data_IF_369006774887
#
_entry.id   IF_369006774887
#
_cell.length_a   1.000
_cell.length_b   1.000
_cell.length_c   1.000
_cell.angle_alpha   90.00
_cell.angle_beta   90.00
_cell.angle_gamma   90.00
#
_symmetry.space_group_name_H-M   'P 1'
#
loop_
_entity.id
_entity.type
_entity.pdbx_description
1 polymer ?
#
# COMPACT_ATOMS: atom_id res chain seq x y z
N UNK A 1 1.99 39.23 -31.34
CA UNK A 1 2.02 38.74 -29.88
C UNK A 1 3.65 38.82 -29.17
N UNK A 2 3.43 39.42 -28.29
CA UNK A 2 4.91 39.14 -27.68
C UNK A 2 5.50 37.58 -27.58
N UNK A 3 6.44 37.30 -27.91
CA UNK A 3 6.93 36.24 -27.45
C UNK A 3 7.51 35.97 -26.08
N UNK A 4 6.44 35.25 -25.00
CA UNK A 4 6.79 35.09 -24.11
C UNK A 4 8.26 34.70 -23.94
N UNK A 5 9.04 35.38 -22.71
CA UNK A 5 10.51 35.28 -22.62
C UNK A 5 10.76 34.10 -21.91
N UNK A 6 12.46 33.48 -22.11
CA UNK A 6 12.33 32.32 -21.23
C UNK A 6 12.07 32.75 -19.69
N UNK A 7 12.25 33.49 -19.28
CA UNK A 7 11.88 33.68 -17.61
C UNK A 7 10.13 34.05 -17.42
N UNK A 8 9.59 34.21 -18.36
CA UNK A 8 8.23 34.03 -18.24
C UNK A 8 7.40 33.07 -18.37
N UNK A 9 8.14 32.00 -19.18
CA UNK A 9 8.27 30.68 -19.34
C UNK A 9 8.52 29.92 -17.82
N UNK A 10 9.91 29.76 -17.52
CA UNK A 10 10.35 29.48 -16.30
C UNK A 10 9.48 29.86 -14.92
N UNK A 11 8.93 31.30 -14.85
CA UNK A 11 8.08 31.41 -13.95
C UNK A 11 6.89 30.86 -13.77
N UNK A 12 6.04 31.02 -14.92
CA UNK A 12 5.06 29.95 -15.22
C UNK A 12 5.10 28.72 -14.58
N UNK A 13 6.48 27.66 -14.75
CA UNK A 13 6.26 26.17 -14.74
C UNK A 13 6.63 26.21 -13.62
N UNK A 14 7.41 27.31 -12.80
CA UNK A 14 7.60 26.91 -11.76
C UNK A 14 5.84 27.08 -10.40
N UNK A 15 5.01 27.97 -11.20
CA UNK A 15 3.28 28.57 -10.88
C UNK A 15 2.64 27.09 -10.74
N UNK A 16 2.84 25.93 -12.01
CA UNK A 16 2.48 25.44 -12.30
C UNK A 16 2.52 24.05 -11.17
N UNK A 17 3.94 24.15 -10.79
CA UNK A 17 4.07 22.99 -9.97
C UNK A 17 3.93 22.84 -8.86
N UNK A 18 3.79 24.49 -8.37
CA UNK A 18 3.16 24.88 -6.98
C UNK A 18 1.87 24.48 -7.08
N UNK A 19 0.95 24.76 -7.93
CA UNK A 19 -0.66 24.24 -7.86
C UNK A 19 -1.11 22.89 -7.42
N UNK A 20 0.20 22.19 -8.57
CA UNK A 20 0.29 20.61 -8.97
C UNK A 20 0.59 20.22 -7.15
N UNK A 21 1.52 20.95 -6.77
CA UNK A 21 2.08 19.93 -5.28
C UNK A 21 0.78 20.10 -4.54
N UNK A 22 0.12 21.61 -4.32
CA UNK A 22 -1.07 21.77 -3.68
C UNK A 22 -1.75 20.92 -3.96
N UNK A 23 -2.15 20.18 -5.09
CA UNK A 23 -3.51 19.62 -5.30
C UNK A 23 -3.60 18.07 -5.06
N UNK A 24 -1.53 17.28 -4.89
CA UNK A 24 -1.28 16.16 -4.75
C UNK A 24 -1.33 16.12 -3.59
N UNK A 25 -1.15 17.26 -2.49
CA UNK A 25 -0.85 17.53 -0.80
C UNK A 25 -2.57 17.38 -0.15
N UNK A 26 -3.59 17.42 -1.18
CA UNK A 26 -4.85 17.68 -0.49
C UNK A 26 -4.90 18.78 0.44
N UNK A 27 -4.23 20.16 0.32
CA UNK A 27 -4.65 21.34 1.06
C UNK A 27 -5.65 21.87 0.78
N UNK A 28 -6.26 22.49 1.15
CA UNK A 28 -7.53 23.33 1.12
C UNK A 28 -6.94 24.90 1.21
N UNK A 29 -6.84 25.64 -0.09
CA UNK A 29 -6.34 26.74 -0.21
C UNK A 29 -7.76 28.07 0.24
N UNK A 30 -7.28 29.14 0.54
CA UNK A 30 -8.34 30.08 0.47
C UNK A 30 -8.41 30.84 -0.65
N UNK A 31 -10.28 31.46 -0.76
CA UNK A 31 -9.91 32.60 -1.98
C UNK A 31 -8.97 33.33 -2.91
N UNK A 32 -8.52 34.18 -1.44
CA UNK A 32 -7.34 34.93 -1.72
C UNK A 32 -6.34 34.63 -2.24
N UNK A 33 -5.32 33.10 -1.53
CA UNK A 33 -4.56 32.21 -1.90
C UNK A 33 -4.89 31.64 -3.37
N UNK A 34 -6.18 31.35 -3.86
CA UNK A 34 -6.49 30.64 -4.70
C UNK A 34 -6.21 31.42 -5.87
N UNK A 35 -7.05 32.43 -5.87
CA UNK A 35 -6.51 33.81 -6.76
C UNK A 35 -5.14 34.58 -7.46
N UNK A 36 -4.43 34.01 -5.79
CA UNK A 36 -2.96 34.67 -6.21
C UNK A 36 -2.57 33.27 -6.78
N UNK A 37 -2.41 32.06 -6.70
CA UNK A 37 -1.81 31.43 -7.32
C UNK A 37 -2.32 31.31 -8.98
N UNK A 38 -3.51 31.28 -9.36
CA UNK A 38 -3.92 31.55 -10.75
C UNK A 38 -4.26 32.49 -11.33
N UNK A 39 -3.47 33.78 -10.78
CA UNK A 39 -3.72 35.17 -11.18
C UNK A 39 -5.37 35.95 -11.86
N UNK A 40 -5.98 35.35 -10.79
CA UNK A 40 -7.20 35.48 -11.07
C UNK A 40 -7.51 37.21 -10.50
N UNK A 41 -9.04 37.86 -11.07
CA UNK A 41 -8.71 39.18 -11.22
C UNK A 41 -9.84 39.61 -9.38
N UNK A 42 -9.43 40.75 -9.15
CA UNK A 42 -10.67 40.80 -7.73
C UNK A 42 -11.86 40.28 -7.96
N UNK A 43 -12.15 40.70 -9.05
CA UNK A 43 -13.82 40.63 -8.92
C UNK A 43 -14.15 39.39 -9.22
N UNK A 44 -13.26 38.72 -9.83
CA UNK A 44 -13.24 36.47 -9.85
C UNK A 44 -13.56 36.26 -8.21
N UNK A 45 -13.16 36.70 -7.26
CA UNK A 45 -12.41 36.53 -5.79
C UNK A 45 -13.67 36.92 -5.52
N UNK A 46 -14.81 37.76 -5.35
CA UNK A 46 -15.70 38.29 -5.12
C UNK A 46 -16.65 37.21 -5.30
N UNK A 47 -16.78 36.75 -6.64
CA UNK A 47 -17.80 35.83 -7.41
C UNK A 47 -17.77 34.68 -6.96
N UNK A 48 -16.03 34.16 -6.32
CA UNK A 48 -15.98 32.62 -5.79
C UNK A 48 -16.33 32.65 -4.39
N UNK A 49 -16.61 33.53 -3.96
CA UNK A 49 -16.33 33.53 -2.23
C UNK A 49 -18.22 33.34 -2.38
N UNK A 50 -19.21 33.92 -2.94
CA UNK A 50 -20.54 33.68 -3.26
C UNK A 50 -21.05 32.27 -3.72
N UNK A 51 -20.32 31.53 -4.17
CA UNK A 51 -20.12 29.92 -4.50
C UNK A 51 -20.75 29.43 -3.47
N UNK A 52 -21.41 28.25 -3.80
CA UNK A 52 -22.29 27.18 -2.80
C UNK A 52 -21.40 26.52 -2.55
N UNK A 53 -21.27 25.58 -1.25
CA UNK A 53 -20.18 24.72 -1.22
C UNK A 53 -20.53 23.27 -2.97
N UNK A 54 -19.73 22.73 -2.41
CA UNK A 54 -19.34 21.39 -3.53
C UNK A 54 -19.15 22.15 -5.04
N UNK A 55 -19.57 23.96 -5.34
CA UNK A 55 -18.88 24.50 -6.38
C UNK A 55 -17.79 23.97 -7.50
N UNK A 56 -17.87 23.53 -8.70
CA UNK A 56 -16.45 23.27 -9.01
C UNK A 56 -16.35 24.11 -10.53
N UNK A 57 -15.30 24.56 -10.63
CA UNK A 57 -14.99 24.94 -11.84
C UNK A 57 -13.36 24.76 -12.42
N UNK A 58 -13.19 24.56 -13.57
CA UNK A 58 -11.80 23.99 -14.14
C UNK A 58 -10.77 25.40 -14.08
N UNK A 59 -9.52 24.74 -14.28
CA UNK A 59 -8.33 25.98 -14.69
C UNK A 59 -7.31 25.67 -15.16
N UNK A 60 -7.08 24.94 -16.19
CA UNK A 60 -6.21 24.45 -17.08
C UNK A 60 -6.72 23.04 -16.59
N UNK A 61 -5.40 22.28 -16.15
CA UNK A 61 -5.66 20.60 -16.09
C UNK A 61 -5.57 20.63 -14.31
N UNK A 62 -6.26 21.12 -13.86
CA UNK A 62 -6.48 21.67 -12.19
C UNK A 62 -8.09 21.63 -12.35
N UNK A 63 -9.21 20.90 -10.99
CA UNK A 63 -10.34 21.46 -10.88
C UNK A 63 -10.36 21.79 -9.59
N UNK A 64 -11.21 23.34 -8.97
CA UNK A 64 -11.38 23.83 -7.77
C UNK A 64 -12.54 23.09 -7.30
N UNK A 65 -12.99 22.68 -5.93
CA UNK A 65 -13.86 22.15 -5.46
C UNK A 65 -14.22 23.56 -4.39
N UNK A 66 -15.13 24.09 -3.80
CA UNK A 66 -15.50 24.69 -3.04
C UNK A 66 -15.94 23.45 -1.77
N UNK A 67 -15.14 23.34 -0.84
CA UNK A 67 -15.08 22.45 0.29
C UNK A 67 -15.48 22.50 1.63
N UNK A 68 -15.25 24.16 1.81
CA UNK A 68 -16.10 24.57 3.03
C UNK A 68 -16.00 26.44 3.12
N UNK A 69 -16.50 25.97 4.09
CA UNK A 69 -16.16 27.96 5.21
C UNK A 69 -15.47 27.80 6.10
N UNK A 70 -14.27 28.48 6.96
CA UNK A 70 -14.49 28.35 8.23
C UNK A 70 -14.23 29.90 8.31
N UNK A 71 -15.34 30.43 9.41
CA UNK A 71 -15.32 32.28 9.51
C UNK A 71 -15.74 32.46 8.17
N UNK A 72 -15.33 33.84 7.65
CA UNK A 72 -15.77 34.54 7.20
C UNK A 72 -14.74 34.44 5.52
N UNK A 73 -14.31 32.60 5.75
CA UNK A 73 -13.00 32.65 4.38
C UNK A 73 -13.62 31.12 3.62
N UNK A 74 -13.65 31.45 2.32
CA UNK A 74 -14.19 30.15 2.19
C UNK A 74 -12.71 29.49 1.22
N UNK A 75 -12.95 28.02 1.51
CA UNK A 75 -12.14 27.05 1.29
C UNK A 75 -12.38 26.37 0.03
N UNK A 76 -10.90 25.68 -1.09
CA UNK A 76 -11.38 25.29 -2.48
C UNK A 76 -10.13 23.98 -1.96
N UNK A 77 -10.43 22.94 -2.52
CA UNK A 77 -9.71 21.91 -2.41
C UNK A 77 -9.46 21.64 -4.28
N UNK A 78 -7.59 21.56 -4.60
CA UNK A 78 -7.21 21.67 -5.98
C UNK A 78 -7.18 20.12 -6.10
N UNK A 79 -8.07 19.75 -7.56
CA UNK A 79 -7.51 18.19 -7.92
C UNK A 79 -7.15 18.22 -9.48
N UNK A 80 -5.83 17.56 -9.46
CA UNK A 80 -6.05 16.93 -11.15
C UNK A 80 -7.11 16.90 -11.92
N UNK A 81 -7.55 17.43 -13.42
CA UNK A 81 -8.29 16.97 -13.75
C UNK A 81 -7.55 15.54 -14.65
N UNK A 82 -8.20 14.44 -14.83
CA UNK A 82 -7.68 13.28 -15.51
C UNK A 82 -8.29 13.86 -17.00
N UNK A 83 -7.38 13.01 -17.97
CA UNK A 83 -7.49 13.25 -19.20
C UNK A 83 -8.83 12.30 -19.78
N UNK A 84 -9.78 12.26 -18.99
CA UNK A 84 -11.24 11.35 -19.73
C UNK A 84 -12.48 12.24 -20.12
N UNK A 85 -11.89 13.59 -19.41
CA UNK A 85 -13.41 14.35 -19.42
C UNK A 85 -12.80 16.35 -20.25
N UNK A 86 -13.12 15.70 -21.43
CA UNK A 86 -13.70 16.68 -22.38
C UNK A 86 -15.28 16.13 -22.84
N UNK A 87 -15.50 15.83 -22.35
CA UNK A 87 -16.87 16.79 -23.15
C UNK A 87 -17.57 17.43 -23.19
N UNK A 88 -17.56 18.66 -23.89
CA UNK A 88 -18.43 19.53 -24.42
C UNK A 88 -19.69 19.56 -23.43
N UNK A 89 -19.39 20.44 -22.27
CA UNK A 89 -20.67 20.65 -21.63
C UNK A 89 -20.14 22.36 -21.28
N UNK A 90 -20.95 23.40 -21.15
CA UNK A 90 -21.07 24.44 -21.05
C UNK A 90 -20.32 25.08 -19.63
N UNK A 91 -19.27 26.28 -18.98
CA UNK A 91 -19.08 26.79 -18.16
C UNK A 91 -18.10 27.97 -18.26
N UNK A 92 -18.38 28.59 -19.14
CA UNK A 92 -17.14 29.72 -19.31
C UNK A 92 -17.89 30.75 -18.40
N UNK A 93 -17.05 31.16 -17.40
CA UNK A 93 -15.94 32.94 -17.30
C UNK A 93 -14.61 32.86 -17.19
N UNK A 94 -13.82 33.34 -18.21
CA UNK A 94 -13.81 34.42 -19.10
C UNK A 94 -12.44 34.38 -19.56
N UNK A 95 -12.07 34.71 -20.89
CA UNK A 95 -11.14 35.74 -21.69
C UNK A 95 -11.65 35.81 -22.64
N UNK A 96 -11.21 37.31 -23.14
CA UNK A 96 -11.90 37.93 -24.43
C UNK A 96 -10.15 37.56 -25.63
N UNK A 97 -10.82 36.50 -26.48
CA UNK A 97 -10.34 36.08 -27.50
C UNK A 97 -9.63 37.32 -28.46
N UNK A 98 -7.87 37.04 -29.19
CA UNK A 98 -7.86 37.98 -30.53
C UNK A 98 -7.34 36.89 -30.90
N UNK A 99 -7.35 36.26 -31.87
CA UNK A 99 -6.99 35.55 -33.58
C UNK A 99 -5.46 35.59 -33.70
N UNK A 100 -5.25 34.70 -33.95
CA UNK A 100 -4.51 34.13 -35.17
C UNK A 100 -3.79 32.84 -35.13
N UNK A 101 -4.25 32.24 -36.38
CA UNK A 101 -4.08 30.32 -36.60
C UNK A 101 -2.55 30.43 -37.13
N UNK A 102 -1.65 29.75 -36.28
CA UNK A 102 -0.84 28.88 -37.27
C UNK A 102 -0.68 27.24 -37.45
N UNK A 103 -1.34 26.68 -37.96
CA UNK A 103 -1.02 25.42 -38.06
C UNK A 103 0.83 24.47 -38.10
N UNK A 104 1.29 24.38 -36.65
CA UNK A 104 2.87 23.40 -36.65
C UNK A 104 1.87 22.27 -36.80
N UNK A 105 2.75 21.12 -37.20
CA UNK A 105 2.50 19.75 -37.05
C UNK A 105 3.24 19.25 -36.13
N UNK A 106 2.35 18.05 -36.06
CA UNK A 106 2.86 16.79 -34.97
C UNK A 106 4.02 16.09 -34.73
N UNK A 107 4.66 16.50 -33.67
CA UNK A 107 5.58 14.69 -33.35
C UNK A 107 5.35 13.94 -32.64
N UNK A 108 5.18 12.81 -33.64
CA UNK A 108 4.61 10.86 -33.50
C UNK A 108 4.49 10.98 -32.44
N UNK A 109 3.05 10.20 -32.01
CA UNK A 109 2.59 9.25 -31.05
C UNK A 109 2.90 8.59 -30.55
N UNK A 110 4.09 7.73 -30.81
CA UNK A 110 4.73 6.69 -29.74
C UNK A 110 5.54 7.12 -28.04
N UNK A 111 5.95 8.28 -27.91
CA UNK A 111 6.48 8.41 -26.56
C UNK A 111 5.21 8.50 -25.20
N UNK A 112 4.08 7.67 -25.47
CA UNK A 112 2.93 7.88 -24.44
C UNK A 112 2.52 6.39 -24.27
N UNK A 113 3.27 5.88 -23.59
CA UNK A 113 2.78 4.47 -22.54
C UNK A 113 3.43 4.10 -21.36
N UNK A 114 2.71 4.15 -20.11
CA UNK A 114 3.10 3.57 -19.12
C UNK A 114 3.52 4.71 -18.10
N UNK A 115 1.57 5.50 -17.16
CA UNK A 115 1.73 5.86 -15.79
C UNK A 115 1.78 4.54 -15.05
N UNK A 116 1.97 4.41 -13.51
CA UNK A 116 1.11 3.56 -12.61
C UNK A 116 -0.07 3.74 -12.37
N UNK A 117 -1.01 3.02 -12.82
CA UNK A 117 -2.18 2.65 -11.50
C UNK A 117 -2.23 2.31 -10.74
N UNK A 118 -3.09 3.61 -9.54
CA UNK A 118 -3.41 2.79 -8.05
C UNK A 118 -4.45 2.56 -8.55
N UNK A 119 -4.56 0.35 -8.34
CA UNK A 119 -5.58 0.09 -8.51
C UNK A 119 -5.86 -0.14 -6.74
N UNK A 120 -7.31 0.67 -6.36
CA UNK A 120 -8.04 0.19 -4.96
C UNK A 120 -9.37 -0.89 -5.18
N UNK A 121 -8.36 -2.13 -4.15
CA UNK A 121 -8.79 -3.52 -4.17
C UNK A 121 -9.22 -3.41 -2.62
N UNK A 122 -10.42 -3.28 -2.80
CA UNK A 122 -11.12 -3.75 -1.22
C UNK A 122 -11.29 -5.26 -0.97
N UNK A 123 -10.99 -6.23 -0.43
CA UNK A 123 -11.72 -7.47 -0.07
C UNK A 123 -13.20 -7.80 -0.27
N UNK A 124 -14.06 -8.66 -0.66
CA UNK A 124 -15.30 -8.62 -0.48
C UNK A 124 -15.70 -9.09 0.95
N UNK A 125 -16.89 -8.84 1.44
CA UNK A 125 -16.98 -9.17 3.08
C UNK A 125 -16.93 -10.91 2.73
N UNK A 126 -16.92 -11.30 4.35
CA UNK A 126 -16.38 -13.07 4.29
C UNK A 126 -18.29 -13.97 4.04
N UNK A 127 -18.25 -14.36 2.72
CA UNK A 127 -19.80 -15.39 3.29
C UNK A 127 -19.78 -16.26 4.32
N UNK A 128 -20.71 -16.47 5.28
CA UNK A 128 -20.79 -17.20 5.97
C UNK A 128 -20.65 -18.37 5.66
N UNK A 129 -20.21 -19.33 6.16
CA UNK A 129 -19.55 -20.63 5.69
C UNK A 129 -20.30 -21.65 7.14
N UNK A 130 -21.36 -22.56 6.82
CA UNK A 130 -22.10 -23.14 7.37
C UNK A 130 -20.76 -24.69 8.37
N UNK A 131 -21.14 -25.01 9.97
CA UNK A 131 -20.58 -25.43 10.70
C UNK A 131 -20.17 -26.79 9.43
N UNK A 132 -18.53 -27.67 9.98
CA UNK A 132 -18.36 -28.80 9.33
C UNK A 132 -18.59 -29.28 10.75
N UNK A 133 -19.54 -30.58 11.08
CA UNK A 133 -19.31 -31.57 12.52
C UNK A 133 -18.26 -32.14 12.41
N UNK A 134 -17.21 -32.28 13.70
CA UNK A 134 -16.71 -32.54 13.98
C UNK A 134 -16.43 -34.11 14.57
N UNK A 135 -15.98 -34.88 13.65
CA UNK A 135 -16.12 -36.90 13.67
C UNK A 135 -14.32 -36.48 14.12
N UNK A 136 -14.47 -36.87 15.33
CA UNK A 136 -12.93 -37.63 16.33
C UNK A 136 -12.41 -39.02 15.93
N UNK A 137 -11.69 -39.61 14.99
CA UNK A 137 -11.00 -40.65 14.93
C UNK A 137 -9.49 -40.39 15.87
N UNK A 138 -9.42 -41.10 17.08
CA UNK A 138 -8.29 -41.29 17.60
C UNK A 138 -7.81 -42.53 17.23
N UNK A 139 -6.35 -42.48 17.11
CA UNK A 139 -5.91 -44.07 16.69
C UNK A 139 -5.27 -44.46 18.17
N UNK A 140 -5.32 -45.37 18.57
CA UNK A 140 -4.89 -46.09 20.20
C UNK A 140 -3.60 -46.78 19.61
N UNK A 141 -2.72 -47.09 20.69
CA UNK A 141 -1.86 -47.62 20.76
C UNK A 141 -1.64 -48.03 22.65
N UNK A 142 -1.22 -48.81 23.56
CA UNK A 142 -2.19 -49.67 24.52
C UNK A 142 -1.07 -49.72 26.10
N UNK A 143 -1.94 -49.98 26.91
CA UNK A 143 -1.74 -50.24 28.03
C UNK A 143 -1.91 -51.46 28.69
N UNK A 144 -1.71 -52.45 29.54
CA UNK A 144 -2.00 -53.60 29.37
C UNK A 144 -3.31 -53.86 31.43
N UNK A 145 -4.11 -54.72 30.89
CA UNK A 145 -4.59 -56.13 31.83
C UNK A 145 -5.96 -55.79 32.55
N UNK A 146 -6.75 -56.85 32.54
CA UNK A 146 -7.33 -57.63 33.68
C UNK A 146 -9.06 -57.54 33.68
N UNK A 147 -9.60 -57.86 33.71
CA UNK A 147 -10.21 -59.37 33.68
C UNK A 147 -11.75 -59.59 33.28
N UNK A 148 -12.29 -60.17 32.45
CA UNK A 148 -13.57 -61.10 33.01
C UNK A 148 -14.77 -60.58 33.72
N UNK A 149 -15.99 -60.45 33.38
CA UNK A 149 -16.79 -61.78 33.46
C UNK A 149 -18.30 -61.59 32.31
N UNK A 150 -19.03 -61.86 31.78
CA UNK A 150 -19.87 -61.92 31.05
C UNK A 150 -20.81 -62.00 31.66
N UNK A 151 -22.48 -62.26 31.48
CA UNK A 151 -23.50 -61.71 30.67
C UNK A 151 -25.16 -61.69 31.61
N UNK A 152 -26.56 -61.95 31.24
CA UNK A 152 -26.98 -61.20 29.97
C UNK A 152 -28.22 -60.67 30.62
N UNK A 153 -28.92 -60.58 29.41
CA UNK A 153 -30.51 -60.90 29.06
C UNK A 153 -31.35 -59.34 29.10
N UNK A 154 -31.64 -59.07 27.81
CA UNK A 154 -33.03 -58.97 27.27
C UNK A 154 -34.09 -58.19 27.91
N UNK A 155 -34.70 -57.22 27.08
CA UNK A 155 -36.28 -56.63 26.92
C UNK A 155 -36.70 -55.32 26.58
N UNK A 156 -37.46 -56.07 25.20
CA UNK A 156 -37.99 -55.28 24.63
C UNK A 156 -38.97 -54.01 24.80
N UNK A 157 -39.30 -52.87 24.32
CA UNK A 157 -40.93 -52.31 23.41
C UNK A 157 -41.14 -51.09 23.61
N UNK A 158 -41.30 -50.28 22.50
CA UNK A 158 -42.60 -49.78 22.57
C UNK A 158 -42.53 -48.23 21.92
N UNK A 159 -42.71 -47.92 21.23
CA UNK A 159 -43.07 -46.14 21.09
C UNK A 159 -44.86 -45.89 21.25
N UNK A 160 -45.73 -45.34 21.50
CA UNK A 160 -45.49 -43.94 20.34
C UNK A 160 -45.84 -42.75 21.04
N UNK A 161 -45.30 -41.34 20.31
CA UNK A 161 -47.17 -40.26 19.86
C UNK A 161 -46.23 -39.35 19.80
N UNK A 162 -46.58 -38.35 18.31
CA UNK A 162 -46.12 -37.27 18.39
C UNK A 162 -47.66 -36.10 18.91
N UNK A 163 -47.22 -34.63 18.79
CA UNK A 163 -48.10 -34.04 17.52
C UNK A 163 -47.77 -33.08 17.09
N UNK A 164 -48.40 -32.76 15.93
CA UNK A 164 -48.00 -31.48 15.12
C UNK A 164 -48.80 -30.13 15.72
N UNK A 165 -48.31 -29.38 15.35
CA UNK A 165 -48.92 -27.59 14.95
C UNK A 165 -48.32 -27.21 14.00
N UNK A 166 -48.70 -26.98 12.61
CA UNK A 166 -49.56 -25.72 12.41
C UNK A 166 -49.12 -24.23 12.39
N UNK A 167 -48.66 -23.73 11.09
CA UNK A 167 -47.83 -22.42 10.76
C UNK A 167 -48.66 -21.88 9.64
N UNK A 168 -48.56 -20.31 10.02
CA UNK A 168 -49.29 -19.30 9.31
C UNK A 168 -48.19 -17.73 9.59
N UNK A 169 -48.53 -17.21 8.79
CA UNK A 169 -46.82 -16.10 8.22
C UNK A 169 -47.04 -14.70 9.27
N UNK A 170 -45.77 -14.13 9.21
CA UNK A 170 -45.73 -13.48 9.86
C UNK A 170 -44.84 -12.18 9.14
N UNK A 171 -45.77 -11.31 9.18
CA UNK A 171 -44.69 -9.99 8.16
C UNK A 171 -43.52 -9.32 8.64
N UNK A 172 -42.62 -8.70 7.73
CA UNK A 172 -41.03 -8.19 7.79
C UNK A 172 -41.50 -6.94 8.09
N UNK A 173 -40.52 -6.01 8.82
CA UNK A 173 -40.74 -4.93 8.85
C UNK A 173 -39.06 -4.67 8.84
N UNK A 174 -39.25 -3.64 7.65
CA UNK A 174 -37.68 -2.49 7.23
C UNK A 174 -37.06 -2.32 8.29
N UNK A 175 -35.88 -2.94 8.40
CA UNK A 175 -34.26 -2.10 8.96
C UNK A 175 -34.26 -1.06 8.33
N UNK A 176 -34.23 0.05 8.76
CA UNK A 176 -33.42 1.53 8.67
C UNK A 176 -31.86 0.97 9.53
N UNK A 177 -30.80 0.63 8.67
CA UNK A 177 -29.90 0.61 9.35
C UNK A 177 -29.30 1.85 9.49
N UNK A 178 -29.23 2.23 11.06
CA UNK A 178 -28.47 2.51 11.71
C UNK A 178 -27.24 2.47 11.99
N UNK A 179 -26.22 3.23 11.70
CA UNK A 179 -24.74 3.52 11.48
C UNK A 179 -24.34 3.18 12.74
N UNK A 180 -24.08 1.76 12.88
CA UNK A 180 -23.08 1.30 14.42
C UNK A 180 -21.95 1.41 13.66
N UNK A 181 -21.05 1.76 14.52
CA UNK A 181 -19.08 1.75 14.55
C UNK A 181 -19.46 0.25 15.13
N UNK A 182 -18.82 -0.77 14.41
CA UNK A 182 -18.76 -2.45 14.68
C UNK A 182 -17.07 -2.63 15.66
N UNK A 183 -17.59 -2.34 17.06
CA UNK A 183 -16.10 -3.21 17.83
C UNK A 183 -16.87 -4.54 17.83
N UNK A 184 -15.47 -5.05 17.45
CA UNK A 184 -15.15 -6.56 17.23
C UNK A 184 -13.79 -6.62 18.09
N UNK A 185 -13.94 -7.12 19.34
CA UNK A 185 -12.99 -7.50 20.05
C UNK A 185 -11.51 -8.43 19.44
N UNK A 186 -10.83 -8.98 18.88
CA UNK A 186 -9.74 -9.85 19.49
C UNK A 186 -8.50 -9.68 20.28
N UNK A 187 -8.98 -10.88 21.59
CA UNK A 187 -8.57 -10.00 22.94
C UNK A 187 -6.86 -9.80 22.86
N UNK A 188 -6.67 -8.12 22.91
CA UNK A 188 -5.21 -8.19 22.59
C UNK A 188 -4.58 -7.70 21.93
N UNK A 189 -4.89 -8.03 20.50
CA UNK A 189 -4.49 -7.82 18.75
C UNK A 189 -4.36 -6.84 18.58
N UNK A 190 -2.78 -6.50 18.50
CA UNK A 190 -2.52 -4.98 17.66
C UNK A 190 -2.67 -5.29 16.01
N UNK A 191 -3.65 -4.98 15.23
CA UNK A 191 -2.85 -5.14 13.49
C UNK A 191 -2.02 -4.11 13.70
N UNK A 192 -1.34 -4.60 12.32
CA UNK A 192 -0.06 -4.50 11.66
C UNK A 192 -0.95 -3.49 10.51
N UNK A 193 -0.31 -2.91 10.20
CA UNK A 193 -0.46 -1.65 9.09
C UNK A 193 0.62 -1.20 7.97
N UNK A 194 0.65 -1.77 6.66
CA UNK A 194 1.91 -1.60 5.77
C UNK A 194 0.91 -0.24 4.58
N UNK A 195 1.68 0.39 3.98
CA UNK A 195 1.71 0.66 2.66
C UNK A 195 2.59 0.56 1.60
N UNK A 196 1.58 0.17 0.62
CA UNK A 196 2.01 -0.56 -0.39
C UNK A 196 2.16 0.66 -1.78
N UNK A 197 3.05 0.92 -2.05
CA UNK A 197 3.32 1.48 -3.66
C UNK A 197 3.35 0.77 -4.96
N UNK A 198 2.63 1.06 -5.79
CA UNK A 198 3.31 0.13 -6.90
C UNK A 198 3.98 1.23 -7.93
N UNK A 199 4.70 0.43 -8.79
CA UNK A 199 5.64 1.43 -9.93
C UNK A 199 6.44 2.41 -9.21
N UNK A 200 6.98 1.99 -8.43
CA UNK A 200 8.05 2.90 -7.43
C UNK A 200 9.02 3.78 -8.56
N UNK A 201 9.26 3.37 -9.10
CA UNK A 201 10.71 3.57 -10.52
C UNK A 201 9.83 3.57 -11.36
N UNK A 202 10.03 5.06 -12.12
CA UNK A 202 10.10 5.05 -13.78
C UNK A 202 10.61 3.48 -14.72
N UNK A 203 9.90 3.31 -15.70
CA UNK A 203 10.79 1.61 -16.36
C UNK A 203 12.14 2.05 -16.81
N UNK A 204 12.58 3.19 -17.47
CA UNK A 204 13.65 2.98 -17.40
C UNK A 204 15.05 3.17 -16.41
N UNK A 205 14.36 3.27 -14.94
CA UNK A 205 15.06 2.91 -14.48
C UNK A 205 15.39 1.75 -13.58
N UNK A 206 14.26 0.80 -13.69
CA UNK A 206 14.01 -0.15 -13.53
C UNK A 206 14.77 -1.36 -14.40
N UNK A 207 14.63 -0.54 -15.85
CA UNK A 207 15.49 -1.43 -16.87
C UNK A 207 16.75 -1.65 -16.34
N UNK A 208 17.37 -0.33 -16.27
CA UNK A 208 18.89 -0.48 -15.54
C UNK A 208 19.34 -1.28 -14.30
N UNK A 209 18.18 -1.13 -13.44
CA UNK A 209 18.41 -1.79 -12.26
C UNK A 209 18.70 -3.49 -12.65
N UNK A 210 17.66 -3.71 -13.21
CA UNK A 210 17.72 -5.31 -14.08
C UNK A 210 19.12 -5.43 -14.69
N UNK A 211 19.56 -4.58 -15.64
CA UNK A 211 20.81 -4.60 -15.99
C UNK A 211 22.21 -4.86 -15.28
N UNK A 212 22.11 -3.77 -14.03
CA UNK A 212 22.96 -3.89 -13.14
C UNK A 212 22.97 -4.75 -12.12
N UNK A 213 21.71 -5.63 -11.89
CA UNK A 213 22.49 -6.45 -10.69
C UNK A 213 22.88 -7.74 -11.78
N UNK A 214 22.10 -7.84 -12.95
CA UNK A 214 22.98 -8.74 -14.45
C UNK A 214 24.48 -9.01 -14.36
N UNK A 215 24.77 -7.72 -14.05
CA UNK A 215 26.17 -7.17 -14.30
C UNK A 215 26.92 -7.60 -13.22
N UNK A 216 26.48 -7.59 -12.10
CA UNK A 216 26.99 -7.83 -10.72
C UNK A 216 26.56 -8.84 -10.00
N UNK A 217 25.89 -9.81 -11.02
CA UNK A 217 25.42 -11.36 -10.12
C UNK A 217 27.13 -12.16 -9.64
N UNK A 218 27.81 -11.98 -9.78
CA UNK A 218 28.78 -12.54 -9.24
C UNK A 218 29.53 -12.20 -8.29
N UNK A 219 29.38 -10.62 -7.52
CA UNK A 219 29.72 -9.68 -6.12
C UNK A 219 28.33 -10.21 -5.24
N UNK A 220 27.53 -10.97 -5.88
CA UNK A 220 26.13 -11.03 -4.47
C UNK A 220 27.27 -12.43 -3.87
N UNK A 221 27.13 -11.97 -2.01
CA UNK A 221 27.42 -12.78 -1.43
C UNK A 221 26.17 -13.66 -0.23
N UNK A 222 26.40 -14.44 -0.15
CA UNK A 222 25.69 -15.51 1.05
C UNK A 222 25.08 -14.37 2.43
N UNK A 223 23.85 -14.19 2.39
CA UNK A 223 23.72 -13.37 3.97
C UNK A 223 24.14 -14.35 4.98
N UNK A 224 24.12 -13.85 5.90
CA UNK A 224 24.28 -14.16 7.77
C UNK A 224 23.32 -13.42 8.08
N UNK A 225 23.07 -13.92 9.62
CA UNK A 225 22.23 -13.54 10.42
C UNK A 225 23.16 -12.73 11.97
N UNK A 226 22.25 -12.41 12.88
CA UNK A 226 23.34 -11.74 14.03
C UNK A 226 23.52 -13.25 15.03
N UNK A 227 22.71 -14.30 14.75
CA UNK A 227 22.66 -15.81 15.57
C UNK A 227 23.59 -16.52 14.63
N UNK A 228 24.33 -16.06 13.42
CA UNK A 228 24.66 -17.15 12.65
C UNK A 228 24.22 -18.64 12.54
N UNK A 229 22.76 -18.75 12.40
CA UNK A 229 22.09 -19.65 12.66
C UNK A 229 21.79 -20.01 10.86
N UNK A 230 22.00 -20.68 9.87
CA UNK A 230 22.14 -20.92 8.67
C UNK A 230 20.91 -21.17 8.06
N UNK A 231 19.82 -21.94 9.21
CA UNK A 231 18.76 -22.19 8.80
C UNK A 231 17.67 -20.87 9.40
N UNK A 232 18.24 -20.22 9.20
CA UNK A 232 17.15 -18.82 10.02
C UNK A 232 17.12 -17.81 8.56
N UNK A 233 17.77 -17.57 8.03
CA UNK A 233 17.88 -16.85 6.78
C UNK A 233 18.72 -17.48 5.66
N UNK A 234 17.93 -17.28 4.23
CA UNK A 234 18.71 -18.03 2.91
C UNK A 234 18.65 -16.88 1.94
N UNK A 235 19.68 -15.93 1.69
CA UNK A 235 19.60 -15.30 0.43
C UNK A 235 20.99 -14.78 -0.39
N UNK A 236 21.22 -14.13 -1.11
CA UNK A 236 22.05 -13.11 -1.74
C UNK A 236 21.94 -12.17 -1.17
N UNK A 237 23.25 -11.14 -1.14
CA UNK A 237 23.29 -10.23 -0.96
C UNK A 237 24.41 -9.47 -1.67
N UNK A 238 24.28 -7.93 -2.17
CA UNK A 238 24.84 -6.33 -2.54
C UNK A 238 24.86 -5.54 -1.46
N UNK A 239 26.30 -5.23 -0.82
CA UNK A 239 26.32 -4.05 0.64
C UNK A 239 26.40 -2.96 -0.36
N UNK A 240 27.35 -3.05 -1.45
CA UNK A 240 27.79 -1.59 -2.15
C UNK A 240 26.85 -1.75 -3.50
N UNK A 241 25.83 -0.61 -3.04
CA UNK A 241 25.76 -0.28 -4.93
C UNK A 241 25.11 1.21 -4.79
N UNK A 242 26.14 2.26 -4.57
CA UNK A 242 26.13 3.30 -4.60
C UNK A 242 24.83 4.34 -5.83
N UNK A 243 24.43 3.74 -6.87
CA UNK A 243 23.62 4.55 -7.97
C UNK A 243 22.11 4.07 -7.30
N UNK A 244 21.92 3.17 -6.90
CA UNK A 244 20.66 2.48 -7.14
C UNK A 244 19.94 2.74 -5.24
N UNK A 245 21.23 2.62 -4.53
CA UNK A 245 20.65 2.79 -3.03
C UNK A 245 20.60 4.46 -2.71
N UNK A 246 21.49 5.43 -3.68
CA UNK A 246 21.06 6.74 -3.24
C UNK A 246 19.67 7.10 -4.61
N UNK A 247 19.41 6.60 -5.48
CA UNK A 247 18.25 6.61 -6.08
C UNK A 247 16.65 6.19 -5.26
N UNK A 248 16.85 4.86 -4.29
CA UNK A 248 16.16 4.70 -3.98
C UNK A 248 15.55 5.75 -2.42
N UNK A 249 17.12 6.47 -1.44
CA UNK A 249 16.65 6.98 -0.21
C UNK A 249 16.40 8.47 -0.79
N UNK A 250 16.47 8.96 -2.32
CA UNK A 250 15.74 10.16 -2.37
C UNK A 250 14.40 10.09 -2.81
N UNK A 251 13.91 9.28 -3.42
CA UNK A 251 12.56 8.99 -3.60
C UNK A 251 11.38 8.66 -2.44
N UNK A 252 12.63 7.78 -1.22
CA UNK A 252 11.87 7.77 0.27
C UNK A 252 11.50 9.07 0.67
N UNK A 253 12.60 9.55 0.87
CA UNK A 253 12.56 10.86 1.51
C UNK A 253 11.25 11.78 0.73
N UNK A 254 11.41 11.50 -0.82
CA UNK A 254 10.09 12.48 -1.14
C UNK A 254 8.45 12.29 -0.76
N UNK A 255 8.32 10.70 -0.69
CA UNK A 255 7.32 10.32 -0.20
C UNK A 255 7.01 9.77 1.26
N UNK A 256 8.07 10.27 1.88
CA UNK A 256 8.27 9.80 3.46
C UNK A 256 6.99 10.53 4.34
N UNK A 257 6.84 12.03 3.86
CA UNK A 257 5.91 12.69 4.73
C UNK A 257 4.09 11.90 4.47
N UNK A 258 3.69 11.25 3.21
CA UNK A 258 2.90 10.70 2.60
C UNK A 258 2.31 9.50 3.57
N UNK A 259 3.71 8.71 2.94
CA UNK A 259 3.63 7.38 4.11
C UNK A 259 3.30 7.54 5.42
N UNK A 260 4.13 8.28 6.47
CA UNK A 260 3.56 8.68 7.66
C UNK A 260 2.67 9.59 7.74
N UNK A 261 1.64 9.94 7.03
CA UNK A 261 0.47 10.33 7.05
C UNK A 261 -0.68 9.25 7.30
N UNK A 262 -0.65 8.18 5.69
CA UNK A 262 -0.95 7.22 5.60
C UNK A 262 -1.17 6.22 6.79
N UNK A 263 -0.09 5.78 7.45
CA UNK A 263 0.39 4.78 8.16
C UNK A 263 0.03 5.62 9.85
N UNK A 264 -0.70 6.80 10.38
CA UNK A 264 -0.41 7.40 10.96
C UNK A 264 0.45 7.33 11.91
N UNK A 265 1.97 7.39 11.84
CA UNK A 265 3.12 7.85 12.35
C UNK A 265 3.23 9.10 12.62
N UNK A 266 3.16 9.59 13.69
CA UNK A 266 3.67 10.82 13.62
C UNK A 266 5.51 10.97 13.30
N UNK A 267 5.44 12.33 12.75
CA UNK A 267 6.54 12.94 11.95
C UNK A 267 7.82 13.08 12.84
N UNK A 268 9.07 12.70 12.20
CA UNK A 268 10.13 12.55 12.83
C UNK A 268 11.29 12.26 11.74
N UNK A 269 12.62 13.86 12.62
CA UNK A 269 13.61 13.80 11.92
C UNK A 269 14.06 12.49 11.14
N UNK A 270 14.39 12.44 9.56
CA UNK A 270 15.04 11.31 9.32
C UNK A 270 16.71 11.56 9.47
N UNK A 271 17.41 10.61 10.35
CA UNK A 271 18.71 10.56 10.49
C UNK A 271 19.53 10.19 9.60
N UNK A 272 18.79 8.69 8.74
CA UNK A 272 19.66 7.50 8.05
C UNK A 272 18.30 7.00 7.35
N UNK A 273 19.01 6.77 6.06
CA UNK A 273 17.78 5.39 5.29
C UNK A 273 19.05 4.26 4.87
N UNK A 274 18.89 3.06 5.45
CA UNK A 274 19.66 1.92 4.60
C UNK A 274 19.22 1.77 4.22
N UNK A 275 20.02 1.26 3.24
CA UNK A 275 19.45 0.10 1.98
C UNK A 275 20.69 -0.94 1.83
N UNK A 276 19.80 -2.26 1.55
CA UNK A 276 20.34 -3.38 1.12
C UNK A 276 19.86 -3.96 -0.09
N UNK A 277 20.72 -4.43 -1.48
CA UNK A 277 19.90 -5.24 -1.97
C UNK A 277 20.16 -6.58 -2.31
N UNK A 278 19.37 -7.43 -2.12
CA UNK A 278 19.20 -8.76 -1.83
C UNK A 278 18.53 -10.07 -3.00
N UNK A 279 18.54 -10.78 -3.11
CA UNK A 279 18.23 -11.55 -3.90
C UNK A 279 18.40 -13.16 -3.43
N UNK A 280 16.68 -13.41 -3.70
CA UNK A 280 16.07 -14.88 -3.23
C UNK A 280 15.55 -15.87 -4.43
N UNK A 281 16.99 -16.72 -4.46
CA UNK A 281 16.37 -17.73 -5.30
C UNK A 281 15.32 -19.08 -4.67
N UNK A 282 15.86 -20.28 -5.77
CA UNK A 282 15.12 -21.40 -5.06
C UNK A 282 15.67 -21.90 -3.50
N UNK A 283 14.42 -22.33 -3.20
CA UNK A 283 14.76 -22.44 -1.70
C UNK A 283 15.35 -21.40 -0.54
N UNK A 284 15.35 -20.64 -1.03
CA UNK A 284 15.86 -18.95 -0.14
C UNK A 284 14.61 -18.93 0.35
N UNK A 285 14.62 -18.37 1.92
CA UNK A 285 13.82 -17.52 2.78
C UNK A 285 14.44 -16.50 3.94
N UNK A 286 13.30 -16.20 4.91
CA UNK A 286 13.83 -15.44 5.70
C UNK A 286 12.64 -15.19 7.27
N UNK A 287 12.97 -16.38 8.07
CA UNK A 287 12.18 -16.86 9.24
C UNK A 287 11.50 -15.31 10.27
N UNK A 288 10.78 -15.74 10.93
CA UNK A 288 10.20 -14.98 11.70
C UNK A 288 11.26 -13.76 12.50
N UNK A 289 11.49 -12.25 12.42
CA UNK A 289 11.96 -11.53 13.10
C UNK A 289 10.93 -10.09 12.89
N UNK A 290 11.79 -9.36 13.86
CA UNK A 290 11.71 -7.63 13.45
C UNK A 290 13.03 -6.95 13.71
N UNK A 291 13.03 -5.75 12.88
CA UNK A 291 14.38 -5.16 12.44
C UNK A 291 14.70 -4.06 13.48
N UNK A 292 14.12 -4.07 14.63
CA UNK A 292 14.39 -3.27 15.81
C UNK A 292 14.62 -3.89 17.11
N UNK A 293 14.99 -5.03 16.62
CA UNK A 293 14.59 -5.36 18.35
C UNK A 293 16.35 -5.23 19.28
N UNK A 294 17.11 -5.10 19.16
CA UNK A 294 18.08 -4.59 19.57
C UNK A 294 18.43 -3.33 19.95
N UNK A 295 19.53 -3.09 20.64
CA UNK A 295 20.18 -1.55 20.82
C UNK A 295 20.29 -0.88 19.84
N UNK A 296 20.94 -1.26 18.75
CA UNK A 296 22.15 -1.16 17.91
C UNK A 296 21.12 -0.80 16.79
N UNK A 297 19.53 -1.26 16.86
CA UNK A 297 18.67 -1.04 16.07
C UNK A 297 17.43 -0.68 15.89
N UNK A 298 17.53 -0.24 17.45
CA UNK A 298 16.60 0.96 18.39
C UNK A 298 15.74 2.32 17.20
N UNK A 299 17.00 2.55 16.85
CA UNK A 299 16.25 4.31 16.16
C UNK A 299 15.34 3.58 14.55
N UNK A 300 15.57 2.30 13.92
CA UNK A 300 14.78 1.83 13.03
C UNK A 300 13.24 2.14 13.34
N UNK A 301 12.60 2.79 12.74
CA UNK A 301 10.88 3.27 13.00
C UNK A 301 10.43 2.83 11.84
N UNK A 302 11.01 2.84 10.49
CA UNK A 302 10.14 2.17 9.72
C UNK A 302 10.88 0.78 8.89
N UNK A 303 10.54 -0.09 8.37
CA UNK A 303 10.97 -0.96 7.46
C UNK A 303 10.31 -0.75 6.12
N UNK A 304 11.37 -0.61 4.90
CA UNK A 304 10.94 -0.84 3.39
C UNK A 304 11.28 -2.35 2.43
N UNK A 305 10.77 -2.60 1.62
CA UNK A 305 10.75 -3.57 0.83
C UNK A 305 10.46 -3.39 -0.53
N UNK A 306 11.03 -2.93 -1.40
CA UNK A 306 11.33 -2.27 -2.63
C UNK A 306 11.00 -3.62 -3.84
N UNK A 307 10.37 -4.09 -4.15
CA UNK A 307 10.63 -5.68 -5.10
C UNK A 307 10.96 -5.33 -6.81
N UNK A 308 11.37 -6.17 -7.32
CA UNK A 308 11.87 -6.29 -8.68
C UNK A 308 12.66 -7.38 -9.26
N UNK A 309 12.22 -7.65 -10.19
CA UNK A 309 12.33 -8.80 -10.52
C UNK A 309 12.40 -9.01 -12.37
N UNK A 310 12.90 -9.97 -13.19
CA UNK A 310 12.69 -9.89 -14.85
C UNK A 310 11.10 -10.11 -14.99
N UNK A 311 10.69 -10.15 -16.06
CA UNK A 311 9.42 -10.46 -16.25
C UNK A 311 9.66 -11.17 -17.67
N UNK A 312 8.81 -12.42 -18.13
CA UNK A 312 7.84 -12.68 -16.53
C UNK A 312 8.01 -13.39 -15.25
N UNK A 313 7.53 -13.03 -14.35
CA UNK A 313 7.51 -13.78 -13.27
C UNK A 313 7.59 -15.47 -13.20
N UNK A 314 8.75 -15.91 -13.08
CA UNK A 314 9.21 -17.22 -13.28
C UNK A 314 9.19 -17.87 -12.03
N UNK A 315 9.34 -17.20 -11.01
CA UNK A 315 9.32 -17.81 -9.42
C UNK A 315 7.95 -17.91 -8.89
N UNK A 316 7.45 -18.50 -7.65
CA UNK A 316 6.82 -18.75 -6.79
C UNK A 316 6.92 -18.59 -5.58
N UNK A 317 6.17 -18.21 -5.06
CA UNK A 317 6.12 -18.19 -2.96
C UNK A 317 7.06 -16.84 -3.01
N UNK A 318 7.51 -16.65 -2.34
CA UNK A 318 8.81 -15.24 -1.09
C UNK A 318 7.48 -14.37 -0.91
N UNK A 319 6.77 -14.64 -0.55
CA UNK A 319 5.25 -13.53 -0.01
C UNK A 319 6.31 -13.03 1.78
N UNK A 320 5.78 -11.87 1.82
CA UNK A 320 6.37 -11.13 2.69
C UNK A 320 4.54 -11.72 3.65
N UNK A 321 4.95 -12.03 4.89
CA UNK A 321 4.20 -12.14 6.07
C UNK A 321 4.51 -11.41 6.72
N UNK A 322 3.06 -10.23 7.17
CA UNK A 322 3.61 -9.07 8.25
C UNK A 322 2.76 -9.56 9.31
N UNK A 323 3.33 -10.19 10.67
CA UNK A 323 2.39 -10.24 11.40
C UNK A 323 1.13 -9.17 12.45
N UNK A 324 0.03 -9.49 12.74
CA UNK A 324 -0.12 -8.87 13.56
C UNK A 324 0.32 -9.30 15.04
N UNK A 325 0.60 -8.08 16.16
CA UNK A 325 0.85 -7.94 17.35
C UNK A 325 0.50 -8.62 18.47
N UNK A 326 0.45 -8.97 19.42
CA UNK A 326 0.36 -9.31 20.59
C UNK A 326 1.49 -8.65 21.90
N UNK A 327 1.02 -8.72 23.48
CA UNK A 327 2.02 -8.45 24.57
C UNK A 327 1.72 -9.56 25.36
N UNK A 328 3.03 -10.32 25.01
CA UNK A 328 2.93 -11.59 26.14
C UNK A 328 3.85 -10.99 26.56
N UNK A 329 4.53 -11.10 28.42
CA UNK A 329 5.02 -10.76 29.19
C UNK A 329 6.11 -9.57 28.95
N UNK A 330 5.75 -8.42 28.42
CA UNK A 330 5.82 -7.30 28.14
C UNK A 330 6.44 -6.57 26.77
N UNK A 331 6.88 -7.96 26.02
CA UNK A 331 7.09 -8.13 24.59
C UNK A 331 6.57 -7.89 23.95
N UNK A 332 6.25 -7.54 22.59
CA UNK A 332 5.72 -8.08 21.03
C UNK A 332 6.11 -9.13 20.83
N UNK A 333 5.16 -10.03 20.43
CA UNK A 333 5.04 -11.33 19.69
C UNK A 333 4.05 -11.36 19.02
N UNK A 334 4.17 -12.58 17.52
CA UNK A 334 3.31 -12.36 16.64
C UNK A 334 2.11 -12.69 16.72
N UNK A 335 0.88 -12.53 16.83
CA UNK A 335 -0.50 -13.02 16.41
C UNK A 335 -0.31 -13.99 15.33
N UNK A 336 -1.34 -15.09 15.68
CA UNK A 336 -1.88 -15.95 14.47
C UNK A 336 -2.02 -15.21 13.06
N UNK A 337 -2.91 -13.91 13.11
CA UNK A 337 -3.48 -13.44 11.77
C UNK A 337 -2.14 -12.26 11.68
N UNK A 338 -2.02 -12.27 10.46
CA UNK A 338 -1.09 -11.87 9.44
C UNK A 338 -1.61 -11.21 8.33
N UNK A 339 -0.66 -10.33 7.40
CA UNK A 339 -1.39 -9.53 6.33
C UNK A 339 -0.18 -10.30 5.44
N UNK A 340 -0.36 -10.56 4.21
CA UNK A 340 -0.01 -11.21 3.15
C UNK A 340 0.54 -10.45 2.02
N UNK A 341 1.57 -10.39 1.75
CA UNK A 341 1.96 -9.36 0.24
C UNK A 341 3.13 -10.26 -0.36
N UNK A 342 2.17 -10.41 -1.63
CA UNK A 342 3.21 -10.84 -2.52
C UNK A 342 3.92 -10.17 -3.26
N UNK A 343 5.36 -10.43 -3.82
CA UNK A 343 6.07 -9.65 -4.51
C UNK A 343 5.80 -9.45 -5.90
N UNK A 344 5.68 -8.17 -5.74
CA UNK A 344 4.85 -7.24 -7.40
C UNK A 344 6.36 -7.13 -7.45
N UNK A 345 6.41 -6.81 -9.04
CA UNK A 345 7.87 -6.11 -9.70
C UNK A 345 7.52 -4.72 -9.50
N UNK A 346 8.29 -4.02 -9.65
CA UNK A 346 8.35 -2.59 -9.24
C UNK A 346 7.35 -1.55 -7.82
N UNK A 347 7.17 -2.56 -7.26
CA UNK A 347 6.25 -2.25 -5.96
C UNK A 347 7.31 -2.22 -4.61
N UNK A 348 6.97 -1.18 -3.91
CA UNK A 348 7.54 -0.87 -2.70
C UNK A 348 6.57 -1.06 -1.03
N UNK A 349 6.79 -1.70 -0.52
CA UNK A 349 5.89 -1.59 0.90
C UNK A 349 6.70 -1.33 2.14
N UNK A 350 5.90 -0.38 3.03
CA UNK A 350 6.71 -0.06 3.97
C UNK A 350 5.88 0.16 5.48
N UNK A 351 6.08 -0.55 6.06
CA UNK A 351 5.81 -1.46 7.81
C UNK A 351 6.52 -0.65 8.86
N UNK A 352 5.60 -0.73 9.65
CA UNK A 352 6.94 -0.13 11.70
C UNK A 352 8.05 -1.25 11.66
N UNK A 353 8.84 -1.36 11.93
CA UNK A 353 10.33 -2.26 12.42
C UNK A 353 10.31 -3.37 12.90
N UNK A 354 9.29 -2.40 14.10
CA UNK A 354 8.54 -3.58 15.71
C UNK A 354 7.57 -4.87 15.12
N UNK A 355 7.17 -4.55 13.69
CA UNK A 355 6.38 -5.85 13.26
C UNK A 355 7.18 -6.96 13.07
N UNK A 356 7.13 -7.91 13.90
CA UNK A 356 7.37 -9.31 13.59
C UNK A 356 6.45 -10.15 12.12
N UNK A 357 8.18 -10.09 11.09
CA UNK A 357 7.52 -10.84 9.81
C UNK A 357 8.57 -11.30 8.84
N UNK A 358 8.04 -12.30 7.62
CA UNK A 358 9.21 -13.41 7.23
C UNK A 358 9.15 -13.10 6.01
N UNK A 359 9.30 -13.90 5.66
CA UNK A 359 9.85 -14.27 3.66
C UNK A 359 9.40 -15.55 3.67
N UNK A 360 8.34 -16.22 2.94
CA UNK A 360 7.93 -17.31 2.87
C UNK A 360 9.19 -18.27 1.71
N UNK A 361 9.53 -19.25 2.18
CA UNK A 361 10.36 -19.95 0.98
C UNK A 361 9.61 -19.27 -0.50
N UNK A 362 11.00 -19.46 -1.73
CA UNK A 362 10.96 -18.98 -3.06
C UNK A 362 10.94 -20.36 -3.65
N UNK A 363 10.17 -20.80 -4.49
CA UNK A 363 10.20 -21.69 -5.63
C UNK A 363 10.40 -20.97 -6.93
N UNK A 364 12.13 -21.58 -7.36
CA UNK A 364 11.94 -21.28 -8.75
C UNK A 364 12.94 -22.39 -9.36
N UNK A 365 12.25 -22.64 -10.45
CA UNK A 365 12.62 -24.31 -11.00
C UNK A 365 13.91 -23.67 -11.93
N UNK A 366 14.40 -22.67 -12.51
CA UNK A 366 15.18 -22.20 -13.52
C UNK A 366 16.38 -22.46 -12.74
N UNK A 367 16.48 -21.81 -11.25
CA UNK A 367 17.57 -21.88 -10.60
C UNK A 367 18.37 -20.72 -11.35
N UNK A 368 18.39 -19.90 -11.96
CA UNK A 368 19.17 -18.53 -12.70
C UNK A 368 19.08 -17.71 -11.70
N UNK A 369 20.16 -17.17 -11.46
CA UNK A 369 20.48 -15.80 -10.41
C UNK A 369 19.34 -14.56 -11.00
N UNK A 370 19.20 -14.38 -12.53
CA UNK A 370 18.30 -13.37 -13.09
C UNK A 370 16.76 -13.70 -12.85
N UNK A 371 16.05 -14.87 -12.61
CA UNK A 371 15.22 -15.30 -12.55
C UNK A 371 14.52 -15.32 -10.64
N UNK A 372 15.26 -14.79 -10.16
CA UNK A 372 15.04 -14.95 -8.94
C UNK A 372 14.25 -13.29 -8.08
N UNK A 373 14.36 -13.29 -6.96
CA UNK A 373 13.28 -12.71 -6.62
C UNK A 373 14.24 -11.57 -5.86
N UNK A 374 14.39 -10.37 -6.50
CA UNK A 374 15.45 -9.55 -5.93
C UNK A 374 14.72 -8.20 -4.98
N UNK A 375 15.44 -7.71 -3.93
CA UNK A 375 14.28 -6.44 -3.12
C UNK A 375 15.69 -5.62 -3.07
N UNK A 376 15.45 -4.18 -2.91
CA UNK A 376 16.19 -3.47 -2.39
C UNK A 376 15.00 -2.78 -1.20
N UNK A 377 15.84 -3.64 -0.02
CA UNK A 377 15.22 -3.50 1.36
C UNK A 377 15.79 -2.41 2.60
N UNK A 378 15.33 -2.07 3.40
CA UNK A 378 16.08 -1.36 4.15
C UNK A 378 15.35 -0.58 5.73
N UNK A 379 15.79 0.42 6.49
CA UNK A 379 15.14 0.72 7.33
C UNK A 379 15.12 2.38 7.57
N UNK A 380 14.12 3.55 7.92
CA UNK A 380 14.61 4.71 8.33
C UNK A 380 14.74 4.86 9.57
N UNK A 381 15.71 5.56 9.98
CA UNK A 381 15.95 5.97 11.40
C UNK A 381 15.39 7.32 11.76
N UNK A 382 14.74 7.43 13.55
CA UNK A 382 14.75 8.88 13.99
C UNK A 382 16.06 8.80 14.43
N UNK A 383 16.28 10.68 13.69
CA UNK A 383 17.37 11.54 14.40
C UNK A 383 17.55 11.19 16.75
#
# INVERSE_FOLDING_TARGET
MEKPNLSQIEGLVKNLDLVKHIAESGYWVSTKELCALFDLTIATATSLDTKALMYKFAWRNFVCTHVGRQNNTVFWQITSQSAEVLDGSDGVIGQPRTSDQIAVTTPDPEMLRQRPDFQVVLPPPPKPTAKPDLVIAAANMPDHKHAQIAPPAIVTNQSPAQPKIQAEPQKEPKKEQQLRAQSDSDDGVLPSYYALIDNFLPQPQLDRLLAYVAEKQDQFQPTTNSAKDPGYRKSLILYNFPEFSGLIRDRIRQIMPGVLNFLRIPTFEIANIEAQLTMHGDGNFYKIHNDNGSPETASRVLTYVYYFFNQPKVFQGGDLLIYDSKVENGYYVAAKSHKQIQPRSNSIVFFLSRYLHEVLPVSCSSRKFIDGRFTINGWIHKA
#
